data_IF_474337534542
#
_entry.id   IF_474337534542
#
_cell.length_a   1.000
_cell.length_b   1.000
_cell.length_c   1.000
_cell.angle_alpha   90.00
_cell.angle_beta   90.00
_cell.angle_gamma   90.00
#
_symmetry.space_group_name_H-M   'P 1'
#
loop_
_entity.id
_entity.type
_entity.pdbx_description
1 polymer ?
#
# COMPACT_ATOMS: atom_id res chain seq x y z
N UNK A 1 19.00 51.37 -58.28
CA UNK A 1 19.70 50.92 -57.59
C UNK A 1 19.40 50.16 -56.14
N UNK A 2 18.45 48.98 -55.76
CA UNK A 2 18.20 49.01 -54.33
C UNK A 2 18.85 47.74 -54.28
N UNK A 3 19.38 46.78 -55.42
CA UNK A 3 19.68 45.50 -54.81
C UNK A 3 20.83 44.81 -53.76
N UNK A 4 21.49 45.72 -53.43
CA UNK A 4 22.66 45.73 -52.78
C UNK A 4 22.05 45.97 -50.87
N UNK A 5 20.91 45.96 -50.91
CA UNK A 5 20.44 46.19 -49.44
C UNK A 5 19.70 44.67 -48.99
N UNK A 6 19.49 43.75 -49.96
CA UNK A 6 18.79 42.07 -49.91
C UNK A 6 20.00 41.21 -49.59
N UNK A 7 21.58 41.47 -49.78
CA UNK A 7 22.11 40.54 -49.76
C UNK A 7 23.01 40.54 -47.94
N UNK A 8 23.11 41.89 -47.47
CA UNK A 8 23.36 42.50 -46.17
C UNK A 8 22.24 41.76 -45.01
N UNK A 9 20.77 41.88 -45.44
CA UNK A 9 20.09 41.48 -44.37
C UNK A 9 20.30 39.74 -44.05
N UNK A 10 20.30 38.98 -44.98
CA UNK A 10 20.64 38.03 -45.34
C UNK A 10 21.81 37.06 -44.64
N UNK A 11 22.99 37.95 -44.65
CA UNK A 11 24.14 37.63 -43.82
C UNK A 11 23.93 38.07 -42.13
N UNK A 12 23.28 38.83 -41.60
CA UNK A 12 23.10 38.82 -40.56
C UNK A 12 22.20 37.74 -39.62
N UNK A 13 20.42 37.66 -40.52
CA UNK A 13 20.17 36.39 -40.17
C UNK A 13 20.63 34.93 -39.97
N UNK A 14 21.52 35.33 -40.73
CA UNK A 14 22.36 33.61 -40.86
C UNK A 14 23.41 33.79 -39.84
N UNK A 15 23.73 35.27 -39.42
CA UNK A 15 24.65 35.08 -38.16
C UNK A 15 23.78 34.55 -36.89
N UNK A 16 22.71 35.36 -36.76
CA UNK A 16 21.97 35.28 -35.73
C UNK A 16 21.78 34.05 -35.59
N UNK A 17 21.01 33.39 -36.47
CA UNK A 17 20.72 31.73 -36.14
C UNK A 17 22.24 30.65 -35.70
N UNK A 18 23.37 31.43 -36.61
CA UNK A 18 24.39 30.52 -36.11
C UNK A 18 24.36 31.02 -34.32
N UNK A 19 24.54 32.04 -34.14
CA UNK A 19 24.59 32.11 -32.50
C UNK A 19 23.35 31.14 -31.35
N UNK A 20 22.19 31.40 -32.03
CA UNK A 20 21.38 30.91 -31.54
C UNK A 20 21.38 29.77 -31.18
N UNK A 21 21.59 28.62 -32.09
CA UNK A 21 22.58 27.38 -32.17
C UNK A 21 23.41 26.65 -31.43
N UNK A 22 24.39 27.72 -31.31
CA UNK A 22 25.00 27.54 -30.59
C UNK A 22 25.00 27.27 -29.14
N UNK A 23 24.30 28.68 -28.73
CA UNK A 23 24.01 28.69 -27.13
C UNK A 23 23.06 27.41 -26.77
N UNK A 24 21.92 27.21 -27.88
CA UNK A 24 21.18 25.64 -27.92
C UNK A 24 21.78 24.47 -27.21
N UNK A 25 23.19 24.89 -27.79
CA UNK A 25 24.50 23.19 -28.13
C UNK A 25 24.46 23.09 -26.86
N UNK A 26 25.41 24.26 -26.26
CA UNK A 26 26.06 24.74 -24.45
C UNK A 26 24.51 24.73 -23.47
N UNK A 27 23.24 24.99 -23.98
CA UNK A 27 22.52 24.54 -22.44
C UNK A 27 22.33 23.15 -22.40
N UNK A 28 22.20 22.65 -23.75
CA UNK A 28 21.64 21.23 -23.96
C UNK A 28 23.05 20.71 -23.01
N UNK A 29 24.56 20.67 -23.41
CA UNK A 29 25.31 20.11 -22.65
C UNK A 29 25.48 20.05 -21.50
N UNK A 30 25.03 21.63 -21.03
CA UNK A 30 24.68 21.92 -19.23
C UNK A 30 23.62 21.03 -18.62
N UNK A 31 22.22 20.95 -19.03
CA UNK A 31 21.03 19.95 -18.89
C UNK A 31 21.99 18.54 -19.09
N UNK A 32 22.77 17.81 -19.80
CA UNK A 32 22.95 16.53 -19.62
C UNK A 32 23.68 16.31 -18.42
N UNK A 33 24.44 17.49 -17.99
CA UNK A 33 26.13 17.50 -17.04
C UNK A 33 24.81 17.49 -15.52
N UNK A 34 23.96 18.54 -15.48
CA UNK A 34 22.99 18.03 -14.44
C UNK A 34 22.13 17.10 -14.53
N UNK A 35 21.91 16.10 -15.29
CA UNK A 35 20.83 15.27 -15.50
C UNK A 35 22.15 14.24 -15.07
N UNK A 36 23.30 13.92 -14.87
CA UNK A 36 23.98 13.13 -14.90
C UNK A 36 24.65 13.04 -13.43
N UNK A 37 24.51 14.41 -12.86
CA UNK A 37 24.92 14.52 -11.27
C UNK A 37 23.44 14.14 -10.26
N UNK A 38 22.37 14.36 -10.76
CA UNK A 38 21.51 14.03 -10.22
C UNK A 38 21.44 12.66 -10.53
N UNK A 39 21.74 12.03 -11.23
CA UNK A 39 21.22 10.11 -11.59
C UNK A 39 22.60 9.99 -10.56
N UNK A 40 24.66 10.46 -10.64
CA UNK A 40 25.00 9.93 -9.83
C UNK A 40 24.67 10.12 -8.05
N UNK A 41 24.02 11.34 -7.71
CA UNK A 41 23.24 11.49 -6.21
C UNK A 41 22.23 10.82 -6.21
N UNK A 42 21.17 10.46 -7.10
CA UNK A 42 19.85 9.50 -6.47
C UNK A 42 20.92 8.29 -6.35
N UNK A 43 21.37 7.57 -6.83
CA UNK A 43 22.49 6.21 -6.97
C UNK A 43 23.27 6.50 -5.72
N UNK A 44 24.13 7.50 -5.39
CA UNK A 44 24.65 7.35 -3.96
C UNK A 44 23.31 7.48 -2.60
N UNK A 45 22.08 8.43 -2.89
CA UNK A 45 21.11 8.18 -1.77
C UNK A 45 20.43 6.62 -2.08
N UNK A 46 19.99 6.32 -2.96
CA UNK A 46 19.49 4.43 -2.71
C UNK A 46 20.95 3.73 -2.46
N UNK A 47 22.20 3.82 -2.40
CA UNK A 47 23.16 2.89 -1.59
C UNK A 47 23.19 3.79 -0.21
N UNK A 48 23.07 4.74 0.37
CA UNK A 48 23.12 5.30 1.64
C UNK A 48 22.24 4.94 2.14
N UNK A 49 20.83 4.76 1.36
CA UNK A 49 19.52 4.46 2.24
C UNK A 49 19.62 2.86 1.85
N UNK A 50 20.02 2.31 1.68
CA UNK A 50 19.90 0.83 1.60
C UNK A 50 20.95 0.18 2.82
N UNK A 51 21.87 0.76 2.72
CA UNK A 51 22.91 0.70 3.71
C UNK A 51 22.25 0.74 5.19
N UNK A 52 21.88 1.99 5.30
CA UNK A 52 20.79 2.69 6.52
C UNK A 52 19.58 1.46 7.02
N UNK A 53 18.94 0.89 5.81
CA UNK A 53 17.50 0.42 6.07
C UNK A 53 17.42 -1.55 6.03
N UNK A 54 18.92 -1.86 5.67
CA UNK A 54 18.98 -3.30 6.22
C UNK A 54 19.84 -3.44 7.41
N UNK A 55 20.41 -2.27 8.15
CA UNK A 55 21.05 -2.32 9.38
C UNK A 55 20.30 -1.32 10.64
N UNK A 56 19.86 -0.53 10.10
CA UNK A 56 19.41 0.56 11.10
C UNK A 56 18.18 0.27 12.27
N UNK A 57 17.07 -0.68 10.84
CA UNK A 57 15.88 -1.57 11.64
C UNK A 57 16.76 -2.32 12.67
N UNK A 58 17.79 -3.08 12.52
CA UNK A 58 18.13 -4.39 13.35
C UNK A 58 19.07 -3.48 14.56
N UNK A 59 19.36 -2.44 14.04
CA UNK A 59 20.27 -2.25 15.04
C UNK A 59 20.39 -2.03 16.23
N UNK A 60 19.74 -2.60 16.91
CA UNK A 60 19.07 -3.15 19.03
C UNK A 60 18.42 -3.99 19.01
N UNK A 61 18.30 -5.31 17.59
CA UNK A 61 17.86 -6.26 18.80
C UNK A 61 18.12 -7.21 19.57
N UNK A 62 17.21 -7.06 20.06
CA UNK A 62 18.05 -7.58 21.70
C UNK A 62 18.40 -9.05 21.24
N UNK A 63 19.60 -9.87 21.86
CA UNK A 63 20.58 -10.98 21.71
C UNK A 63 19.48 -11.72 21.95
N UNK A 64 18.21 -12.26 22.80
CA UNK A 64 17.33 -13.01 23.31
C UNK A 64 16.25 -12.73 21.98
N UNK A 65 15.98 -11.59 20.97
CA UNK A 65 14.77 -12.14 20.17
C UNK A 65 15.98 -12.53 18.82
N UNK A 66 16.98 -12.30 18.89
CA UNK A 66 18.00 -12.56 17.53
C UNK A 66 18.07 -14.06 18.13
N UNK A 67 18.39 -14.83 18.69
CA UNK A 67 18.07 -16.37 18.90
C UNK A 67 17.20 -17.19 18.57
N UNK A 68 15.89 -16.17 18.51
CA UNK A 68 14.61 -16.52 17.73
C UNK A 68 14.57 -16.90 16.34
N UNK A 69 15.25 -15.69 15.87
CA UNK A 69 15.26 -14.87 14.32
C UNK A 69 14.09 -15.55 13.31
N UNK A 70 15.16 -16.65 12.87
CA UNK A 70 14.12 -18.03 12.01
C UNK A 70 13.21 -18.56 11.89
N UNK A 71 13.04 -18.57 13.52
CA UNK A 71 11.16 -18.99 13.73
C UNK A 71 10.40 -18.04 14.26
N UNK A 72 10.79 -17.02 13.96
CA UNK A 72 9.83 -15.89 14.48
C UNK A 72 9.52 -15.58 13.14
N UNK A 73 10.53 -15.19 12.07
CA UNK A 73 10.21 -14.86 10.73
C UNK A 73 9.24 -16.01 9.85
N UNK A 74 9.14 -17.05 10.06
CA UNK A 74 8.23 -18.05 9.65
C UNK A 74 7.39 -17.73 9.97
N UNK A 75 6.81 -17.96 11.62
CA UNK A 75 5.32 -17.18 12.15
C UNK A 75 4.94 -16.41 11.94
N UNK A 76 6.06 -15.24 11.86
CA UNK A 76 5.54 -13.55 11.84
C UNK A 76 4.51 -13.83 10.18
N UNK A 77 5.42 -14.17 9.05
CA UNK A 77 5.04 -14.35 7.58
C UNK A 77 3.45 -15.33 7.62
N UNK A 78 3.35 -16.56 8.51
CA UNK A 78 2.20 -17.33 8.86
C UNK A 78 1.04 -16.44 9.12
N UNK A 79 1.03 -15.51 10.06
CA UNK A 79 0.30 -15.43 10.93
C UNK A 79 -0.28 -13.95 10.12
N UNK A 80 0.44 -13.29 9.37
CA UNK A 80 -0.23 -12.38 8.65
C UNK A 80 -0.94 -12.68 7.30
N UNK A 81 -0.77 -13.93 6.98
CA UNK A 81 -1.62 -14.81 5.83
C UNK A 81 -2.95 -15.18 6.75
N UNK A 82 -2.54 -16.15 7.38
CA UNK A 82 -4.01 -17.03 7.79
C UNK A 82 -4.41 -16.37 9.22
N UNK A 83 -3.86 -15.36 9.76
CA UNK A 83 -4.70 -15.24 11.01
C UNK A 83 -5.50 -13.26 10.76
N UNK A 84 -4.06 -12.48 11.29
CA UNK A 84 -4.51 -11.64 11.23
C UNK A 84 -3.51 -10.62 10.35
N UNK A 85 -4.24 -9.97 9.01
CA UNK A 85 -3.26 -8.74 8.27
C UNK A 85 -2.91 -7.49 8.98
N UNK A 86 -3.41 -6.89 9.85
CA UNK A 86 -2.64 -5.93 10.59
C UNK A 86 -3.18 -6.50 12.08
N UNK A 87 -1.98 -5.58 12.92
CA UNK A 87 -1.98 -5.85 14.35
C UNK A 87 -1.37 -4.55 14.57
N UNK A 88 -3.14 -3.90 15.62
CA UNK A 88 -2.72 -3.10 15.97
C UNK A 88 -2.08 -2.75 17.36
N UNK A 89 -1.25 -1.61 18.05
CA UNK A 89 0.18 -1.38 18.88
C UNK A 89 -0.77 -2.25 20.20
N UNK A 90 -2.23 -1.71 20.18
CA UNK A 90 -3.37 -2.16 21.67
C UNK A 90 -3.04 -3.59 21.83
N UNK A 91 -3.03 -4.60 20.50
CA UNK A 91 -3.00 -6.47 20.98
C UNK A 91 -1.69 -6.65 21.57
N UNK A 92 -0.55 -5.69 21.97
CA UNK A 92 0.42 -6.14 22.56
C UNK A 92 0.47 -5.83 23.57
N UNK A 93 -0.16 -4.97 24.36
CA UNK A 93 -0.40 -4.53 25.58
C UNK A 93 -0.36 -5.31 27.07
N UNK A 94 -1.17 -6.62 26.12
CA UNK A 94 -1.65 -7.84 27.11
C UNK A 94 -0.47 -8.85 27.40
N UNK A 95 0.03 -8.92 28.96
CA UNK A 95 0.45 -9.59 29.38
C UNK A 95 0.88 -11.02 29.83
N UNK A 96 -0.47 -11.50 29.68
CA UNK A 96 -0.84 -13.35 29.17
C UNK A 96 -1.97 -13.16 28.63
N UNK A 97 -2.25 -14.46 27.98
CA UNK A 97 -3.59 -14.66 27.52
C UNK A 97 -4.83 -14.18 27.82
N UNK A 98 -5.28 -12.99 27.00
CA UNK A 98 -6.75 -12.72 27.57
C UNK A 98 -8.28 -13.77 27.47
N UNK A 99 -8.66 -14.05 28.17
CA UNK A 99 -10.13 -14.84 28.48
C UNK A 99 -10.75 -14.29 27.40
N UNK A 100 -11.08 -14.60 26.38
CA UNK A 100 -12.32 -14.01 25.33
C UNK A 100 -13.62 -15.21 25.16
N UNK A 101 -14.32 -14.94 25.49
CA UNK A 101 -15.74 -15.46 24.95
C UNK A 101 -15.88 -15.69 23.49
N UNK A 102 -15.96 -17.51 23.22
CA UNK A 102 -15.53 -16.98 21.91
C UNK A 102 -17.29 -16.86 20.98
N UNK A 103 -18.68 -16.77 21.90
CA UNK A 103 -20.00 -16.58 21.73
C UNK A 103 -20.04 -14.65 21.58
N UNK A 104 -19.13 -14.01 22.23
CA UNK A 104 -19.47 -12.61 22.26
C UNK A 104 -19.32 -11.79 20.21
N UNK A 105 -20.30 -11.30 20.45
CA UNK A 105 -20.37 -10.55 19.20
C UNK A 105 -19.87 -9.25 18.97
N UNK A 106 -19.46 -8.55 20.28
CA UNK A 106 -18.80 -7.71 20.25
C UNK A 106 -17.16 -7.36 19.96
N UNK A 107 -17.30 -8.72 20.12
CA UNK A 107 -15.55 -9.21 19.17
C UNK A 107 -15.27 -7.92 18.12
N UNK A 108 -15.90 -8.00 17.21
CA UNK A 108 -16.05 -6.91 16.15
C UNK A 108 -16.35 -5.41 15.91
N UNK A 109 -16.94 -5.17 17.00
CA UNK A 109 -17.90 -3.95 17.25
C UNK A 109 -16.64 -2.87 17.95
N UNK A 110 -16.07 -3.27 19.25
CA UNK A 110 -15.21 -2.66 19.95
C UNK A 110 -14.02 -2.81 19.41
N UNK A 111 -13.04 -1.86 19.56
CA UNK A 111 -11.88 -1.81 18.98
C UNK A 111 -10.67 -2.34 20.40
N UNK A 112 -11.46 -2.42 21.42
CA UNK A 112 -10.34 -3.20 22.94
C UNK A 112 -10.52 -4.74 22.70
N UNK A 113 -12.52 -5.30 22.62
CA UNK A 113 -12.30 -6.17 22.78
C UNK A 113 -11.72 -6.83 21.47
N UNK A 114 -11.79 -6.55 19.99
CA UNK A 114 -10.70 -6.91 18.76
C UNK A 114 -9.57 -6.99 19.09
N UNK A 115 -8.80 -5.59 19.92
CA UNK A 115 -7.64 -5.80 20.32
C UNK A 115 -7.13 -7.11 21.60
N UNK A 116 -8.53 -7.27 22.36
CA UNK A 116 -7.62 -8.58 23.17
C UNK A 116 -8.23 -9.77 22.88
N UNK A 117 -9.02 -9.70 21.35
CA UNK A 117 -8.85 -11.44 20.47
C UNK A 117 -8.15 -11.36 19.80
N UNK A 118 -8.03 -10.40 19.31
CA UNK A 118 -6.36 -10.68 18.81
C UNK A 118 -5.19 -11.42 19.32
N UNK A 119 -4.77 -10.55 20.49
CA UNK A 119 -3.99 -10.83 21.93
C UNK A 119 -3.87 -11.99 21.75
N UNK A 120 -4.68 -12.68 22.53
CA UNK A 120 -4.76 -13.90 22.64
C UNK A 120 -5.07 -14.91 21.77
N UNK A 121 -4.81 -14.73 20.58
CA UNK A 121 -4.87 -15.53 18.93
C UNK A 121 -3.69 -15.58 19.04
N UNK A 122 -3.03 -14.66 19.51
CA UNK A 122 -1.40 -14.14 19.10
C UNK A 122 -0.75 -15.38 20.23
N UNK A 123 -1.33 -15.32 21.45
CA UNK A 123 -1.00 -16.07 22.71
C UNK A 123 -0.93 -17.59 21.85
N UNK A 124 -2.39 -17.96 21.24
CA UNK A 124 -2.46 -19.61 20.74
C UNK A 124 -1.30 -19.97 19.78
N UNK A 125 -1.07 -18.81 18.49
CA UNK A 125 -0.53 -19.00 17.46
C UNK A 125 0.74 -19.42 17.75
N UNK A 126 1.54 -18.21 18.83
CA UNK A 126 3.19 -18.15 19.46
C UNK A 126 3.30 -19.90 20.08
N UNK A 127 4.32 -20.15 19.52
CA UNK A 127 4.87 -21.00 20.51
C UNK A 127 4.92 -20.54 22.33
N UNK A 128 4.72 -21.18 23.43
CA UNK A 128 4.48 -20.64 24.62
C UNK A 128 6.17 -20.08 25.18
N UNK A 129 7.38 -20.63 24.63
CA UNK A 129 8.64 -19.80 24.80
C UNK A 129 8.46 -18.46 23.82
N UNK A 130 7.80 -18.07 23.40
CA UNK A 130 8.35 -16.86 22.72
C UNK A 130 7.20 -15.95 23.73
N UNK A 131 6.31 -16.50 24.45
CA UNK A 131 5.25 -15.57 24.82
C UNK A 131 5.61 -14.45 25.77
N UNK A 132 7.06 -14.51 26.56
CA UNK A 132 7.77 -13.40 27.10
C UNK A 132 8.48 -12.82 26.18
N UNK A 133 8.79 -12.98 24.95
CA UNK A 133 9.47 -11.84 24.11
C UNK A 133 8.11 -10.94 23.55
N UNK A 134 7.03 -11.49 23.43
CA UNK A 134 5.96 -10.42 22.74
C UNK A 134 5.99 -8.90 23.26
N UNK A 135 6.08 -9.33 24.86
CA UNK A 135 6.36 -7.91 25.49
C UNK A 135 7.50 -6.77 25.01
N UNK A 136 8.55 -7.36 24.41
CA UNK A 136 9.89 -6.36 23.71
C UNK A 136 9.69 -5.25 23.01
N UNK A 137 9.50 -4.81 22.51
CA UNK A 137 9.17 -3.67 21.35
C UNK A 137 9.82 -4.13 20.12
N UNK A 138 11.02 -4.72 20.28
CA UNK A 138 12.11 -5.30 19.55
C UNK A 138 11.24 -6.49 18.55
N UNK A 139 10.69 -7.11 19.91
CA UNK A 139 10.04 -8.53 18.91
C UNK A 139 9.00 -7.97 18.35
N UNK A 140 7.54 -7.35 18.89
CA UNK A 140 6.87 -6.12 18.39
C UNK A 140 7.15 -6.09 16.49
N UNK A 141 8.26 -5.26 16.57
CA UNK A 141 8.60 -4.57 15.58
C UNK A 141 8.93 -5.95 14.25
N UNK A 142 9.79 -6.66 14.83
CA UNK A 142 9.85 -7.63 14.04
C UNK A 142 9.09 -8.50 13.73
N UNK A 143 8.39 -8.82 14.56
CA UNK A 143 6.63 -9.22 14.07
C UNK A 143 6.13 -8.58 13.19
N UNK A 144 5.37 -7.75 13.39
CA UNK A 144 4.39 -6.68 12.89
C UNK A 144 5.25 -5.96 11.63
N UNK A 145 6.56 -5.87 11.06
CA UNK A 145 7.28 -6.26 10.08
C UNK A 145 6.88 -7.70 9.04
N UNK A 146 7.18 -8.40 9.73
CA UNK A 146 6.68 -10.14 9.12
C UNK A 146 5.64 -10.12 8.70
N UNK A 147 4.60 -9.79 9.31
CA UNK A 147 3.02 -9.68 9.25
C UNK A 147 3.39 -8.74 7.73
N UNK A 148 3.52 -7.65 7.80
CA UNK A 148 4.10 -6.82 6.64
C UNK A 148 3.95 -7.48 5.61
N UNK A 149 5.43 -7.98 5.61
CA UNK A 149 6.25 -9.12 4.59
C UNK A 149 4.90 -10.01 4.04
N UNK A 150 4.63 -10.92 4.71
CA UNK A 150 3.26 -11.65 4.23
C UNK A 150 2.40 -11.57 3.53
N UNK A 151 1.63 -10.07 4.28
CA UNK A 151 0.65 -9.77 3.63
C UNK A 151 0.64 -8.70 2.40
N UNK A 152 2.31 -8.07 2.04
CA UNK A 152 2.73 -7.79 0.88
C UNK A 152 2.45 -8.76 -0.12
N UNK A 153 3.44 -10.05 0.28
CA UNK A 153 3.66 -10.85 -0.86
C UNK A 153 2.12 -11.50 -0.95
N UNK A 154 1.18 -12.14 -0.16
CA UNK A 154 -0.02 -12.55 -0.53
C UNK A 154 -0.69 -11.24 -1.56
N UNK A 155 -0.43 -9.86 -1.12
CA UNK A 155 -1.59 -8.70 -2.33
C UNK A 155 -0.92 -9.47 -3.57
N UNK A 156 0.69 -9.42 -3.47
CA UNK A 156 1.21 -9.61 -5.02
C UNK A 156 1.30 -11.09 -5.80
N UNK A 157 0.79 -11.73 -4.68
CA UNK A 157 0.27 -13.49 -5.58
C UNK A 157 -1.05 -13.01 -6.06
N UNK A 158 -1.79 -12.33 -5.15
CA UNK A 158 -3.44 -12.03 -6.12
C UNK A 158 -3.41 -11.50 -7.01
N UNK A 159 -2.48 -10.45 -6.93
CA UNK A 159 -2.58 -8.82 -8.34
C UNK A 159 -1.76 -10.19 -9.48
N UNK A 160 -0.75 -11.39 -9.20
CA UNK A 160 -0.48 -11.92 -10.32
C UNK A 160 -1.64 -12.99 -11.01
N UNK A 161 -2.61 -13.35 -10.67
CA UNK A 161 -3.75 -13.86 -10.80
C UNK A 161 -5.53 -13.26 -11.01
N UNK A 162 -5.19 -11.51 -10.84
CA UNK A 162 -6.37 -10.98 -10.71
C UNK A 162 -7.27 -10.83 -11.68
N UNK A 163 -6.57 -10.96 -13.02
CA UNK A 163 -7.18 -10.79 -13.68
C UNK A 163 -8.19 -11.56 -14.57
N UNK A 164 -7.62 -13.20 -13.95
CA UNK A 164 -8.51 -14.26 -14.08
C UNK A 164 -9.55 -14.52 -12.84
N UNK A 165 -9.36 -13.54 -11.74
CA UNK A 165 -9.94 -13.92 -10.57
C UNK A 165 -11.46 -12.32 -10.78
N UNK A 166 -11.32 -11.71 -11.27
CA UNK A 166 -12.19 -10.99 -11.55
C UNK A 166 -12.75 -10.71 -13.03
N UNK A 167 -12.21 -11.39 -14.06
CA UNK A 167 -12.54 -11.56 -15.23
C UNK A 167 -12.41 -10.36 -16.24
N UNK A 168 -11.04 -9.63 -16.00
CA UNK A 168 -10.46 -8.57 -15.99
C UNK A 168 -9.02 -8.50 -16.95
N UNK A 169 -9.11 -7.34 -17.70
CA UNK A 169 -7.22 -7.59 -18.35
C UNK A 169 -6.38 -7.41 -17.01
N UNK A 170 -5.56 -8.64 -16.77
CA UNK A 170 -4.53 -8.95 -16.22
C UNK A 170 -3.32 -7.71 -16.25
N UNK A 171 -3.16 -6.84 -17.04
CA UNK A 171 -2.62 -5.60 -17.19
C UNK A 171 -2.91 -4.40 -16.04
N UNK A 172 -4.09 -4.72 -16.25
CA UNK A 172 -5.03 -3.22 -15.45
C UNK A 172 -3.85 -3.49 -13.96
N UNK A 173 -4.05 -4.94 -13.39
CA UNK A 173 -3.47 -5.07 -11.85
C UNK A 173 -1.68 -4.76 -11.77
N UNK A 174 -1.08 -4.16 -12.75
CA UNK A 174 0.16 -4.13 -13.04
C UNK A 174 0.43 -2.53 -12.35
N UNK A 175 1.67 -2.67 -11.33
CA UNK A 175 2.11 -1.79 -10.66
C UNK A 175 2.49 -0.76 -11.40
N UNK A 176 3.06 -0.43 -12.82
CA UNK A 176 3.55 0.11 -13.72
C UNK A 176 2.19 0.71 -14.80
N UNK A 177 0.91 0.51 -14.40
CA UNK A 177 -0.19 0.44 -15.17
C UNK A 177 -0.61 1.96 -15.10
N UNK A 178 -0.78 2.50 -15.70
CA UNK A 178 -2.09 3.60 -15.78
C UNK A 178 -3.00 4.01 -15.52
N UNK A 179 -3.56 3.97 -14.28
CA UNK A 179 -4.79 3.89 -13.67
C UNK A 179 -5.36 4.42 -13.61
N UNK A 180 -4.41 6.26 -13.85
CA UNK A 180 -5.31 7.36 -13.90
C UNK A 180 -6.46 7.49 -15.38
N UNK A 181 -5.65 7.03 -16.65
CA UNK A 181 -6.26 7.55 -17.28
C UNK A 181 -7.13 6.49 -18.27
N UNK A 182 -7.23 5.09 -17.39
CA UNK A 182 -8.32 3.92 -17.32
C UNK A 182 -9.85 3.88 -17.05
N UNK A 183 -10.85 4.87 -17.64
CA UNK A 183 -11.90 5.22 -17.29
C UNK A 183 -12.37 3.87 -16.68
N UNK A 184 -12.64 2.94 -17.34
CA UNK A 184 -13.67 1.86 -17.03
C UNK A 184 -12.86 1.12 -15.68
N UNK A 185 -11.77 0.98 -15.54
CA UNK A 185 -10.92 0.77 -14.23
C UNK A 185 -11.60 1.83 -12.64
N UNK A 186 -11.69 3.45 -13.45
CA UNK A 186 -11.98 4.38 -12.49
C UNK A 186 -13.15 4.48 -12.50
N UNK A 187 -14.00 3.65 -13.03
CA UNK A 187 -15.80 3.59 -13.50
C UNK A 187 -15.99 2.11 -11.82
N UNK A 188 -15.07 1.38 -11.99
CA UNK A 188 -15.27 0.00 -10.99
C UNK A 188 -14.81 0.43 -9.72
N UNK A 189 -14.25 1.70 -9.14
CA UNK A 189 -13.35 1.74 -8.26
C UNK A 189 -14.19 3.34 -7.24
N UNK A 190 -14.51 4.30 -8.58
CA UNK A 190 -15.11 5.68 -7.87
C UNK A 190 -16.61 5.59 -7.98
N UNK A 191 -17.45 6.15 -7.01
CA UNK A 191 -18.64 6.78 -6.63
C UNK A 191 -19.17 7.80 -7.66
N UNK A 192 -20.39 7.60 -8.14
CA UNK A 192 -20.40 9.18 -8.60
C UNK A 192 -20.00 10.40 -7.96
N UNK A 193 -19.30 11.17 -9.37
CA UNK A 193 -19.03 11.74 -8.20
C UNK A 193 -17.23 11.77 -7.95
N UNK A 194 -16.32 11.24 -9.01
CA UNK A 194 -15.24 11.09 -9.32
C UNK A 194 -13.96 10.67 -7.28
N UNK A 195 -14.98 10.38 -6.79
CA UNK A 195 -14.59 10.19 -5.60
C UNK A 195 -14.27 8.69 -5.10
N UNK A 196 -13.29 8.39 -4.38
CA UNK A 196 -13.09 6.52 -4.24
C UNK A 196 -13.99 6.64 -2.95
N UNK A 197 -14.58 5.77 -3.06
CA UNK A 197 -15.66 5.34 -2.06
C UNK A 197 -14.56 4.29 -0.75
N UNK A 198 -15.09 4.76 0.13
CA UNK A 198 -14.88 3.62 1.49
C UNK A 198 -15.04 2.22 1.31
N UNK A 199 -16.11 1.73 0.48
CA UNK A 199 -16.50 0.40 -0.26
C UNK A 199 -15.85 0.50 -1.74
N UNK A 200 -15.16 -0.22 -2.54
CA UNK A 200 -15.03 -0.26 -3.85
C UNK A 200 -16.52 -0.80 -4.13
N UNK A 201 -16.92 -0.28 -4.98
CA UNK A 201 -18.24 -0.46 -6.21
C UNK A 201 -17.96 -1.93 -6.34
N UNK A 202 -16.87 -2.26 -7.01
CA UNK A 202 -16.98 -3.57 -7.74
C UNK A 202 -17.00 -4.97 -6.82
N UNK A 203 -16.86 -4.61 -5.35
CA UNK A 203 -16.83 -5.40 -3.80
C UNK A 203 -17.88 -5.32 -3.54
N UNK A 204 -18.84 -4.31 -3.69
CA UNK A 204 -19.65 -3.98 -3.11
C UNK A 204 -20.85 -3.76 -4.12
N UNK A 205 -21.46 -4.67 -4.82
CA UNK A 205 -22.58 -3.82 -5.79
C UNK A 205 -23.58 -3.11 -5.56
N UNK A 206 -24.69 -2.44 -5.90
CA UNK A 206 -25.51 -1.32 -5.81
C UNK A 206 -26.35 -2.12 -5.02
N UNK A 207 -26.80 -3.12 -4.91
CA UNK A 207 -27.81 -3.77 -4.32
C UNK A 207 -27.84 -4.45 -2.82
N UNK A 208 -25.84 -4.28 -2.75
CA UNK A 208 -26.19 -4.80 -1.23
C UNK A 208 -25.77 -3.52 -0.42
N UNK A 209 -25.28 -2.29 -1.72
CA UNK A 209 -25.04 -0.71 -0.61
C UNK A 209 -26.86 -0.36 -0.72
N UNK A 210 -27.50 -0.26 -0.99
CA UNK A 210 -28.62 -0.09 -0.41
C UNK A 210 -29.46 -0.38 0.41
N UNK A 211 -29.56 -1.61 0.87
CA UNK A 211 -29.30 -2.27 2.43
C UNK A 211 -28.85 -2.03 3.21
N UNK A 212 -27.68 -1.05 3.29
CA UNK A 212 -26.79 -0.39 4.01
C UNK A 212 -27.05 1.05 4.34
N UNK A 213 -27.84 1.34 5.88
CA UNK A 213 -27.91 2.37 6.41
C UNK A 213 -27.52 3.57 6.11
N UNK A 214 -27.57 4.37 4.90
CA UNK A 214 -26.82 5.71 4.02
C UNK A 214 -26.13 6.22 5.38
N UNK A 215 -26.17 6.26 6.68
CA UNK A 215 -25.35 6.94 7.70
C UNK A 215 -23.91 6.32 7.91
N UNK A 216 -24.14 4.75 7.58
CA UNK A 216 -23.09 3.84 8.13
C UNK A 216 -21.43 4.32 7.29
N UNK A 217 -22.26 4.30 5.72
CA UNK A 217 -20.85 4.98 4.57
C UNK A 217 -20.36 5.71 4.45
N UNK A 218 -20.40 7.08 5.36
CA UNK A 218 -19.70 8.23 5.19
C UNK A 218 -19.33 8.59 6.99
N UNK A 219 -19.57 8.01 7.74
CA UNK A 219 -19.16 7.69 9.27
C UNK A 219 -18.15 6.93 9.13
N UNK A 220 -16.78 6.68 9.75
CA UNK A 220 -16.26 5.60 10.02
C UNK A 220 -16.20 4.57 10.98
N UNK A 221 -17.80 4.20 11.26
CA UNK A 221 -18.31 3.69 12.52
C UNK A 221 -19.36 2.39 11.56
N UNK A 222 -18.92 1.61 10.77
CA UNK A 222 -19.56 0.36 9.95
C UNK A 222 -18.90 -0.36 11.38
N UNK A 223 -20.26 -0.78 12.35
CA UNK A 223 -20.02 -1.74 12.92
C UNK A 223 -20.23 -2.97 11.67
N UNK A 224 -19.58 -4.07 11.50
CA UNK A 224 -19.37 -5.10 10.23
C UNK A 224 -21.11 -5.52 9.82
N UNK A 225 -21.70 -5.60 8.83
CA UNK A 225 -22.63 -6.65 8.86
C UNK A 225 -23.17 -7.96 9.31
N UNK A 226 -24.24 -7.35 10.23
CA UNK A 226 -25.09 -8.61 10.98
C UNK A 226 -25.40 -9.67 10.34
N UNK A 227 -24.85 -10.56 9.83
CA UNK A 227 -24.94 -11.64 9.16
C UNK A 227 -26.12 -12.53 9.74
N UNK A 228 -27.19 -12.45 9.19
CA UNK A 228 -28.47 -12.77 9.11
C UNK A 228 -28.37 -14.72 9.02
N UNK A 229 -28.45 -15.96 9.95
CA UNK A 229 -27.93 -17.08 9.87
C UNK A 229 -29.09 -17.61 8.65
N UNK A 230 -29.50 -17.74 7.91
CA UNK A 230 -30.23 -18.26 7.53
C UNK A 230 -29.66 -18.51 5.68
N UNK A 231 -29.25 -20.04 5.99
CA UNK A 231 -29.15 -21.14 4.62
C UNK A 231 -27.89 -20.46 3.82
N UNK A 232 -26.82 -20.41 4.08
CA UNK A 232 -26.11 -20.24 3.02
C UNK A 232 -24.75 -21.82 3.26
N UNK A 233 -25.27 -22.72 2.95
CA UNK A 233 -23.94 -23.90 2.74
C UNK A 233 -23.05 -22.99 2.08
N UNK A 234 -22.02 -22.86 2.78
CA UNK A 234 -20.68 -22.63 2.07
C UNK A 234 -19.41 -23.38 2.80
N UNK A 235 -19.83 -24.46 2.47
CA UNK A 235 -18.92 -25.71 2.86
C UNK A 235 -16.69 -24.95 2.67
N UNK A 236 -16.61 -24.51 3.45
CA UNK A 236 -15.13 -24.45 3.50
C UNK A 236 -14.68 -22.62 3.64
N UNK A 237 -15.35 -21.45 3.03
CA UNK A 237 -14.77 -20.42 3.37
C UNK A 237 -15.52 -19.07 4.73
N UNK A 238 -14.52 -19.36 6.00
CA UNK A 238 -14.99 -18.49 6.94
C UNK A 238 -15.40 -17.01 6.10
N UNK A 239 -16.43 -16.46 6.70
CA UNK A 239 -16.54 -15.23 6.76
C UNK A 239 -15.43 -14.64 6.97
N UNK A 240 -14.50 -14.62 7.59
CA UNK A 240 -13.61 -13.90 7.75
C UNK A 240 -12.34 -13.89 6.69
N UNK A 241 -12.73 -14.78 5.57
CA UNK A 241 -11.70 -14.90 4.49
C UNK A 241 -12.22 -14.53 3.17
N UNK A 242 -13.90 -13.92 2.95
CA UNK A 242 -14.46 -13.14 2.09
C UNK A 242 -14.36 -11.72 2.55
N UNK A 243 -14.52 -11.04 3.78
CA UNK A 243 -14.24 -10.05 4.43
C UNK A 243 -12.27 -9.61 4.02
N UNK A 244 -11.70 -10.79 4.31
CA UNK A 244 -10.06 -10.93 4.01
C UNK A 244 -9.94 -10.28 2.37
N UNK A 245 -10.98 -11.14 1.59
CA UNK A 245 -10.24 -11.20 -0.14
C UNK A 245 -11.17 -9.70 -0.35
N UNK A 246 -12.07 -9.49 0.01
CA UNK A 246 -12.60 -7.76 -0.20
C UNK A 246 -12.04 -6.67 0.40
N UNK A 247 -11.36 -6.62 1.67
CA UNK A 247 -10.12 -6.34 2.41
C UNK A 247 -8.91 -5.58 0.92
N UNK A 248 -8.35 -6.77 0.92
CA UNK A 248 -6.69 -6.90 -0.29
C UNK A 248 -7.42 -6.48 -1.64
N UNK A 249 -8.70 -6.84 -1.86
CA UNK A 249 -9.10 -5.78 -2.99
C UNK A 249 -8.96 -4.09 -3.02
N UNK A 250 -9.59 -4.31 -1.78
CA UNK A 250 -10.49 -3.02 -1.18
C UNK A 250 -8.62 -1.49 -1.50
N UNK A 251 -8.22 -2.41 -0.50
CA UNK A 251 -6.52 -1.90 0.02
C UNK A 251 -6.14 -1.28 -1.21
N UNK A 252 -5.73 -2.58 -2.01
CA UNK A 252 -4.94 -2.72 -3.56
C UNK A 252 -5.31 -1.45 -4.42
N UNK A 253 -6.50 -0.73 -4.27
CA UNK A 253 -7.21 0.03 -5.55
C UNK A 253 -6.77 1.70 -4.47
N UNK A 254 -6.81 1.64 -3.48
CA UNK A 254 -6.95 2.66 -2.65
C UNK A 254 -5.37 3.30 -2.57
N UNK A 255 -4.29 2.19 -2.25
CA UNK A 255 -2.91 2.89 -2.30
C UNK A 255 -1.81 2.81 -3.41
N UNK A 256 -2.75 2.25 -4.86
CA UNK A 256 -2.05 2.58 -5.96
C UNK A 256 -2.77 3.94 -6.83
N UNK A 257 -3.44 4.66 -6.46
CA UNK A 257 -4.00 6.09 -6.58
C UNK A 257 -3.41 6.91 -6.06
N UNK A 258 -2.69 6.88 -4.24
CA UNK A 258 -1.93 8.14 -3.78
C UNK A 258 -0.70 8.95 -4.19
N UNK A 259 0.06 7.92 -5.26
CA UNK A 259 1.29 7.99 -5.40
C UNK A 259 1.78 9.67 -6.05
N UNK A 260 0.68 9.99 -6.80
CA UNK A 260 0.52 11.42 -7.85
C UNK A 260 -0.05 12.44 -6.64
N UNK A 261 1.27 12.99 -5.81
CA UNK A 261 0.76 14.54 -5.56
C UNK A 261 1.31 15.54 -7.18
N UNK A 262 0.08 16.63 -7.30
CA UNK A 262 0.17 17.33 -8.12
C UNK A 262 1.54 18.05 -7.94
N UNK A 263 2.42 18.37 -8.91
CA UNK A 263 3.63 19.13 -8.19
C UNK A 263 3.38 20.74 -8.15
N UNK A 264 3.28 21.14 -7.17
CA UNK A 264 2.41 22.63 -6.64
C UNK A 264 3.44 23.47 -7.68
N UNK A 265 3.28 24.21 -8.13
CA UNK A 265 4.07 25.28 -9.55
C UNK A 265 4.61 26.30 -8.24
N UNK A 266 5.97 26.19 -8.39
CA UNK A 266 6.91 26.80 -7.54
C UNK A 266 6.49 28.31 -8.28
N UNK A 267 5.52 29.63 -7.84
CA UNK A 267 6.29 30.46 -8.33
C UNK A 267 7.07 31.41 -7.86
N UNK A 268 7.83 31.61 -9.06
CA UNK A 268 9.06 32.50 -9.21
C UNK A 268 8.70 33.70 -9.37
N UNK A 269 8.63 34.78 -8.17
CA UNK A 269 9.05 36.34 -8.14
C UNK A 269 10.11 36.85 -8.41
#
# INVERSE_FOLDING_TARGET
MPEDNAMIEDFRATNVFGQALRDLQLCYVSLQQQMQKVKAHNTQLKIKCSKRGAHANRGTQSKVVAKYDTNIRALERRFGVTVWLWVPPAAWSYAERPVIDPEDTDWFTNQTTRAMALSAEMFDFLPAHLHKLMRLSDFQLAFNFGVGQGKATAIDNVRLSAGEIFGLPQEWFSSTYDHASNLDLQQLLKGNGDKYLLLTPVLFPAEVREQCPKNALHSGGCSGPKTSRENQQITGITPHMVTWAANLAGLFLLFTGHTIQPERGKKRN
#
